data_IF_833226765839
#
_entry.id   IF_833226765839
#
_cell.length_a   1.000
_cell.length_b   1.000
_cell.length_c   1.000
_cell.angle_alpha   90.00
_cell.angle_beta   90.00
_cell.angle_gamma   90.00
#
_symmetry.space_group_name_H-M   'P 1'
#
loop_
_entity.id
_entity.type
_entity.pdbx_description
1 polymer ?
#
# COMPACT_ATOMS: atom_id res chain seq x y z
N UNK A 1 34.66 -8.28 3.26
CA UNK A 1 35.20 -6.88 3.75
C UNK A 1 33.89 -6.05 3.56
N UNK A 2 33.52 -5.23 4.56
CA UNK A 2 32.67 -4.24 4.90
C UNK A 2 32.58 -2.68 4.26
N UNK A 3 31.35 -2.88 4.10
CA UNK A 3 30.94 -0.66 3.91
C UNK A 3 28.98 -0.94 3.61
N UNK A 4 28.63 -1.03 4.92
CA UNK A 4 27.96 0.06 5.79
C UNK A 4 27.40 1.12 4.93
N UNK A 5 25.98 1.42 4.42
CA UNK A 5 25.06 2.21 4.13
C UNK A 5 24.80 2.70 5.04
N UNK A 6 24.25 3.95 5.16
CA UNK A 6 24.40 5.42 6.20
C UNK A 6 23.17 5.92 5.76
N UNK A 7 22.78 5.42 6.82
CA UNK A 7 20.85 5.70 7.29
C UNK A 7 21.46 6.85 8.27
N UNK A 8 20.74 8.33 7.28
CA UNK A 8 20.68 9.57 8.35
C UNK A 8 19.36 9.37 9.26
N UNK A 9 19.91 9.22 10.52
CA UNK A 9 19.13 9.87 11.70
C UNK A 9 19.06 10.73 11.97
N UNK A 10 18.09 11.26 11.77
CA UNK A 10 17.29 13.05 12.13
C UNK A 10 16.98 12.53 13.43
N UNK A 11 17.59 13.27 14.40
CA UNK A 11 17.63 13.14 15.66
C UNK A 11 16.20 14.23 16.07
N UNK A 12 15.00 13.73 16.53
CA UNK A 12 13.92 14.15 17.18
C UNK A 12 14.25 15.08 18.15
N UNK A 13 14.13 16.79 17.85
CA UNK A 13 13.80 17.27 19.10
C UNK A 13 12.23 17.47 19.24
N UNK A 14 11.68 16.88 20.44
CA UNK A 14 10.65 17.26 20.96
C UNK A 14 10.31 18.75 21.64
N UNK A 15 9.84 19.41 20.72
CA UNK A 15 9.27 20.51 21.33
C UNK A 15 7.56 20.20 21.51
N UNK A 16 7.08 20.59 22.61
CA UNK A 16 5.55 20.58 22.37
C UNK A 16 4.93 21.41 21.60
N UNK A 17 3.98 21.47 20.76
CA UNK A 17 3.41 22.66 19.72
C UNK A 17 2.07 22.16 19.55
N UNK A 18 1.14 23.23 20.43
CA UNK A 18 -0.56 23.36 20.06
C UNK A 18 -1.10 21.85 19.03
N UNK A 19 -1.56 21.06 19.29
CA UNK A 19 -2.85 20.75 18.33
C UNK A 19 -3.48 21.97 17.97
N UNK A 20 -3.61 21.81 16.35
CA UNK A 20 -4.85 22.43 15.79
C UNK A 20 -4.90 22.58 14.14
N UNK A 21 -4.59 21.41 13.56
CA UNK A 21 -4.62 21.50 12.51
C UNK A 21 -5.42 20.16 12.01
N UNK A 22 -6.66 20.36 12.46
CA UNK A 22 -7.79 19.90 11.99
C UNK A 22 -8.39 19.88 10.37
N UNK A 23 -7.96 18.18 9.95
CA UNK A 23 -8.09 17.88 8.40
C UNK A 23 -9.35 18.29 7.99
N UNK A 24 -9.50 19.57 7.66
CA UNK A 24 -10.60 20.27 7.07
C UNK A 24 -10.28 20.09 5.40
N UNK A 25 -11.27 19.46 4.82
CA UNK A 25 -11.26 18.94 3.22
C UNK A 25 -11.25 20.23 2.42
N UNK A 26 -10.10 20.91 1.80
CA UNK A 26 -10.44 22.15 1.02
C UNK A 26 -10.88 21.65 -0.32
N UNK A 27 -12.33 22.15 -0.33
CA UNK A 27 -13.06 22.00 -1.47
C UNK A 27 -12.60 22.45 -2.94
N UNK A 28 -11.53 22.76 -2.58
CA UNK A 28 -11.45 23.27 -4.41
C UNK A 28 -10.23 22.51 -4.36
N UNK A 29 -9.70 21.86 -3.58
CA UNK A 29 -8.77 20.35 -4.08
C UNK A 29 -9.02 19.06 -3.98
N UNK A 30 -9.37 18.13 -5.06
CA UNK A 30 -10.05 17.36 -5.64
C UNK A 30 -9.24 16.05 -4.70
N UNK A 31 -8.18 16.25 -4.33
CA UNK A 31 -8.19 14.93 -3.56
C UNK A 31 -8.98 14.29 -2.33
N UNK A 32 -9.04 13.16 -2.37
CA UNK A 32 -9.91 11.93 -1.52
C UNK A 32 -11.49 12.14 -2.45
N UNK A 33 -11.43 12.43 -3.52
CA UNK A 33 -12.77 12.72 -3.94
C UNK A 33 -12.60 11.45 -5.02
N UNK A 34 -13.75 10.60 -5.51
CA UNK A 34 -13.27 9.98 -6.35
C UNK A 34 -13.52 10.66 -7.78
N UNK A 35 -12.61 9.97 -8.96
CA UNK A 35 -11.93 10.63 -10.04
C UNK A 35 -12.98 9.98 -10.90
N UNK A 36 -13.08 11.19 -12.32
CA UNK A 36 -14.02 10.62 -13.15
C UNK A 36 -12.88 10.23 -14.24
N UNK A 37 -11.49 10.64 -14.37
CA UNK A 37 -10.11 10.54 -15.17
C UNK A 37 -9.53 8.65 -14.84
N UNK A 38 -9.64 8.48 -15.97
CA UNK A 38 -8.66 7.18 -16.30
C UNK A 38 -7.44 7.23 -15.84
N UNK A 39 -6.68 5.94 -15.29
CA UNK A 39 -5.97 5.74 -14.96
C UNK A 39 -4.93 5.25 -16.54
N UNK A 40 -3.39 6.05 -15.88
CA UNK A 40 -2.42 6.19 -17.05
C UNK A 40 -1.58 5.25 -17.15
N UNK A 41 -1.01 4.66 -18.43
CA UNK A 41 -0.44 3.57 -18.44
C UNK A 41 0.82 3.83 -19.47
N UNK A 42 2.05 3.69 -18.57
CA UNK A 42 2.96 4.30 -19.06
C UNK A 42 4.11 2.16 -19.57
N UNK A 43 4.48 2.60 -20.62
CA UNK A 43 5.32 0.77 -20.72
C UNK A 43 6.94 0.74 -21.04
N UNK A 44 7.74 0.39 -20.58
CA UNK A 44 8.32 -0.17 -20.90
C UNK A 44 8.44 -1.05 -22.68
N UNK A 45 9.50 -1.25 -23.37
CA UNK A 45 9.38 -1.19 -24.92
C UNK A 45 8.96 -2.78 -24.52
N UNK A 46 9.86 -3.53 -24.25
CA UNK A 46 9.92 -5.19 -23.94
C UNK A 46 8.59 -5.67 -22.79
N UNK A 47 7.49 -4.77 -22.28
CA UNK A 47 6.03 -5.06 -22.12
C UNK A 47 4.88 -4.97 -23.00
N UNK A 48 4.68 -6.50 -23.09
CA UNK A 48 3.44 -6.90 -24.54
C UNK A 48 1.95 -5.71 -23.88
N UNK A 49 1.36 -5.65 -24.88
CA UNK A 49 0.01 -5.02 -24.43
C UNK A 49 -0.57 -5.91 -24.02
N UNK A 50 -0.56 -7.00 -24.07
CA UNK A 50 -1.38 -8.14 -23.13
C UNK A 50 -0.89 -7.67 -22.17
N UNK A 51 0.17 -7.72 -21.49
CA UNK A 51 0.64 -7.05 -19.89
C UNK A 51 -0.60 -5.83 -19.58
N UNK A 52 -0.37 -5.03 -19.99
CA UNK A 52 -0.89 -3.67 -19.53
C UNK A 52 -2.39 -3.89 -19.86
N UNK A 53 -3.45 -4.58 -21.41
CA UNK A 53 -4.55 -4.54 -20.54
C UNK A 53 -5.17 -5.80 -19.56
N UNK A 54 -3.88 -6.19 -19.00
CA UNK A 54 -4.47 -7.48 -17.62
C UNK A 54 -4.46 -6.23 -16.54
N UNK A 55 -3.08 -5.37 -16.62
CA UNK A 55 -3.17 -4.30 -15.19
C UNK A 55 -4.23 -3.52 -15.42
N UNK A 56 -4.91 -3.19 -16.43
CA UNK A 56 -5.65 -2.16 -16.84
C UNK A 56 -6.96 -2.98 -16.14
N UNK A 57 -7.14 -4.28 -16.54
CA UNK A 57 -8.36 -4.78 -16.10
C UNK A 57 -8.69 -4.89 -14.55
N UNK A 58 -7.36 -5.41 -14.14
CA UNK A 58 -7.35 -5.57 -12.31
C UNK A 58 -7.25 -4.12 -11.82
N UNK A 59 -7.00 -3.18 -12.39
CA UNK A 59 -7.12 -1.96 -11.16
C UNK A 59 -8.71 -1.62 -11.86
N UNK A 60 -9.19 -2.01 -12.81
CA UNK A 60 -10.69 -1.42 -12.97
C UNK A 60 -11.58 -2.24 -11.71
N UNK A 61 -10.70 -3.71 -11.83
CA UNK A 61 -11.83 -4.52 -10.56
C UNK A 61 -11.22 -3.84 -9.21
N UNK A 62 -10.16 -3.43 -8.80
CA UNK A 62 -10.03 -2.74 -7.93
C UNK A 62 -10.73 -1.03 -7.68
N UNK A 63 -11.04 -0.22 -8.44
CA UNK A 63 -11.35 1.05 -8.81
C UNK A 63 -13.03 0.97 -8.74
N UNK A 64 -13.40 -0.54 -9.48
CA UNK A 64 -15.07 -0.52 -8.94
C UNK A 64 -15.30 -1.37 -7.87
N UNK A 65 -14.46 -1.57 -7.12
CA UNK A 65 -14.50 -2.13 -5.24
C UNK A 65 -13.93 -1.23 -4.46
N UNK A 66 -13.54 0.32 -4.06
CA UNK A 66 -12.84 0.70 -3.41
C UNK A 66 -12.88 2.10 -4.13
N UNK A 67 -13.26 2.83 -4.87
CA UNK A 67 -13.68 3.71 -5.67
C UNK A 67 -12.36 4.00 -6.84
N UNK A 68 -12.28 4.88 -8.19
CA UNK A 68 -11.46 5.31 -8.62
C UNK A 68 -11.20 6.52 -8.08
N UNK A 69 -9.57 6.56 -7.51
CA UNK A 69 -8.75 7.46 -7.08
C UNK A 69 -7.95 8.34 -8.14
N UNK A 70 -7.45 9.58 -8.07
CA UNK A 70 -6.22 9.60 -9.23
C UNK A 70 -6.31 11.26 -8.77
N UNK A 71 -5.23 11.86 -9.68
CA UNK A 71 -4.97 11.26 -11.17
C UNK A 71 -3.95 9.95 -10.49
N UNK A 72 -3.70 8.92 -11.34
CA UNK A 72 -3.31 7.47 -11.01
C UNK A 72 -2.52 6.89 -11.93
N UNK A 73 -1.27 6.64 -12.07
CA UNK A 73 -0.70 6.28 -13.32
C UNK A 73 0.27 4.72 -13.14
N UNK A 74 0.25 4.12 -14.16
CA UNK A 74 1.11 2.83 -13.75
C UNK A 74 1.99 3.07 -14.90
N UNK A 75 3.41 2.65 -13.87
CA UNK A 75 4.48 2.65 -15.29
C UNK A 75 5.20 1.18 -15.01
N UNK A 76 4.99 0.22 -15.85
CA UNK A 76 4.86 -1.00 -16.35
C UNK A 76 6.40 -1.52 -16.16
N UNK A 77 7.28 -1.95 -16.19
CA UNK A 77 8.95 -2.31 -16.39
C UNK A 77 8.69 -3.67 -16.81
N UNK A 78 9.47 -3.95 -17.64
CA UNK A 78 9.67 -5.50 -18.49
C UNK A 78 11.32 -5.87 -17.61
N UNK A 79 11.88 -6.63 -18.59
CA UNK A 79 13.35 -7.57 -17.98
C UNK A 79 14.85 -6.77 -18.73
N UNK A 80 14.20 -6.17 -19.51
CA UNK A 80 15.72 -4.99 -20.35
C UNK A 80 15.93 -4.00 -19.47
N UNK A 81 16.97 -3.76 -19.88
CA UNK A 81 18.24 -2.99 -18.71
C UNK A 81 17.71 -1.34 -19.36
N UNK A 82 18.13 -1.52 -20.92
CA UNK A 82 17.63 -0.65 -21.76
C UNK A 82 16.66 0.08 -21.81
N UNK A 83 15.63 -1.02 -22.04
CA UNK A 83 14.55 -0.19 -22.12
C UNK A 83 13.46 0.25 -20.44
N UNK A 84 13.98 -0.26 -19.71
CA UNK A 84 14.25 0.48 -18.27
C UNK A 84 14.86 1.93 -18.17
N UNK A 85 15.83 1.90 -18.93
CA UNK A 85 16.67 2.99 -18.96
C UNK A 85 15.66 4.27 -20.03
N UNK A 86 15.20 3.93 -21.07
CA UNK A 86 14.53 4.70 -21.63
C UNK A 86 13.35 5.28 -20.91
N UNK A 87 12.36 4.17 -20.42
CA UNK A 87 11.11 4.44 -19.31
C UNK A 87 11.49 5.25 -18.51
N UNK A 88 12.56 4.99 -18.17
CA UNK A 88 12.97 6.01 -17.00
C UNK A 88 13.32 7.92 -17.56
N UNK A 89 14.00 7.70 -18.58
CA UNK A 89 13.88 9.71 -19.48
C UNK A 89 12.20 10.08 -19.86
N UNK A 90 11.93 8.63 -20.31
CA UNK A 90 10.17 9.11 -20.70
C UNK A 90 9.64 9.76 -19.12
N UNK A 91 9.54 8.63 -18.13
CA UNK A 91 9.26 9.27 -16.62
C UNK A 91 9.17 10.80 -16.34
N UNK A 92 11.12 11.04 -16.42
CA UNK A 92 11.65 12.59 -16.11
C UNK A 92 10.90 13.26 -16.45
N UNK A 93 10.36 13.43 -18.23
CA UNK A 93 9.62 14.10 -19.08
C UNK A 93 8.52 14.44 -18.57
N UNK A 94 7.85 13.39 -18.71
CA UNK A 94 6.34 13.65 -17.82
C UNK A 94 6.28 14.33 -16.47
N UNK A 95 7.69 13.94 -15.66
CA UNK A 95 7.89 15.15 -14.27
C UNK A 95 7.85 15.89 -14.45
N UNK A 96 8.79 16.60 -15.57
CA UNK A 96 9.31 18.01 -16.34
C UNK A 96 8.25 19.02 -16.51
N UNK A 97 7.03 18.43 -17.37
CA UNK A 97 5.94 19.13 -17.92
C UNK A 97 5.20 19.39 -16.62
N UNK A 98 4.61 18.51 -15.35
CA UNK A 98 4.11 18.30 -14.62
C UNK A 98 4.33 19.55 -13.16
N UNK A 99 6.13 19.43 -13.05
CA UNK A 99 6.56 20.08 -12.38
C UNK A 99 7.45 20.72 -13.48
N UNK A 100 6.95 22.04 -13.73
CA UNK A 100 8.48 22.84 -14.34
C UNK A 100 9.91 23.27 -13.61
N UNK A 101 9.79 23.18 -12.09
CA UNK A 101 11.27 23.50 -11.48
C UNK A 101 11.85 22.17 -11.20
N UNK A 102 11.06 20.96 -11.64
CA UNK A 102 11.92 19.88 -11.76
C UNK A 102 13.74 19.91 -12.73
N UNK A 103 14.65 19.90 -11.71
CA UNK A 103 15.59 19.74 -12.93
C UNK A 103 15.77 18.05 -12.99
N UNK A 104 15.92 17.93 -14.51
CA UNK A 104 15.72 16.84 -15.13
C UNK A 104 17.28 16.00 -14.83
N UNK A 105 18.19 16.59 -14.63
CA UNK A 105 19.47 15.88 -14.01
C UNK A 105 19.27 15.11 -12.90
N UNK A 106 18.59 15.64 -12.09
CA UNK A 106 18.39 14.98 -10.65
C UNK A 106 17.03 13.97 -10.75
N UNK A 107 16.29 13.88 -11.87
CA UNK A 107 15.17 13.19 -12.02
C UNK A 107 16.05 11.94 -12.34
N UNK A 108 16.92 11.90 -13.32
CA UNK A 108 17.63 10.78 -14.16
C UNK A 108 18.63 10.17 -13.32
N UNK A 109 18.97 10.77 -12.52
CA UNK A 109 20.12 9.91 -11.25
C UNK A 109 19.23 9.90 -9.78
N UNK A 110 17.75 9.65 -10.22
CA UNK A 110 17.41 9.17 -8.68
C UNK A 110 17.36 8.28 -8.12
N UNK A 111 17.70 7.83 -6.98
CA UNK A 111 17.38 6.83 -6.32
C UNK A 111 16.41 5.80 -6.87
N UNK A 112 16.93 4.41 -7.01
CA UNK A 112 15.33 3.40 -7.03
C UNK A 112 14.52 3.79 -8.21
N UNK A 113 15.43 3.85 -9.35
CA UNK A 113 14.66 4.01 -10.73
C UNK A 113 14.43 2.70 -11.54
N UNK A 114 13.66 2.73 -12.51
CA UNK A 114 13.60 1.44 -13.15
C UNK A 114 14.20 0.52 -13.12
N UNK A 115 15.28 0.60 -13.20
CA UNK A 115 16.66 -0.10 -13.60
C UNK A 115 16.60 -1.33 -12.38
N UNK A 116 15.57 -1.23 -11.04
CA UNK A 116 16.25 -1.27 -9.90
C UNK A 116 15.18 -2.21 -10.15
N UNK A 117 13.67 -1.92 -10.24
CA UNK A 117 12.98 -3.14 -10.66
C UNK A 117 13.02 -3.95 -11.44
N UNK A 118 13.75 -3.80 -12.80
CA UNK A 118 14.30 -4.93 -13.61
C UNK A 118 15.17 -5.72 -12.09
N UNK A 119 16.31 -5.55 -11.64
CA UNK A 119 17.20 -6.00 -11.25
C UNK A 119 16.14 -7.04 -9.78
N UNK A 120 15.01 -6.19 -8.86
CA UNK A 120 14.85 -6.62 -7.74
C UNK A 120 13.36 -7.37 -8.17
N UNK A 121 12.26 -6.52 -9.21
CA UNK A 121 10.95 -7.10 -9.48
C UNK A 121 10.38 -6.23 -8.00
N UNK A 122 8.94 -6.89 -8.11
CA UNK A 122 8.12 -6.67 -7.31
C UNK A 122 7.12 -5.19 -8.41
N UNK A 123 6.52 -4.31 -6.94
CA UNK A 123 5.56 -3.21 -7.38
C UNK A 123 6.02 -2.37 -6.42
N UNK A 124 5.15 -0.94 -6.50
CA UNK A 124 5.34 -0.15 -5.38
C UNK A 124 4.60 1.09 -5.84
N UNK A 125 3.82 1.84 -4.98
CA UNK A 125 3.32 3.00 -4.78
C UNK A 125 4.52 4.28 -4.08
N UNK A 126 4.69 4.98 -5.28
CA UNK A 126 4.71 6.48 -4.79
C UNK A 126 3.40 7.40 -5.02
N UNK A 127 3.11 7.76 -3.58
CA UNK A 127 2.27 9.07 -3.50
C UNK A 127 2.91 10.40 -3.43
N UNK A 128 2.09 11.20 -4.77
CA UNK A 128 2.80 12.55 -4.73
C UNK A 128 1.44 13.67 -3.86
N UNK A 129 2.25 13.69 -2.99
CA UNK A 129 1.42 14.72 -2.03
C UNK A 129 1.99 15.57 -0.57
N UNK A 130 2.68 16.29 -1.18
CA UNK A 130 3.49 17.47 -0.80
C UNK A 130 3.18 18.55 -0.48
N UNK A 131 4.07 19.29 0.61
CA UNK A 131 3.59 20.68 0.60
C UNK A 131 4.37 21.70 -0.45
N UNK A 132 4.79 21.21 -1.00
CA UNK A 132 6.03 21.91 -1.81
C UNK A 132 5.95 21.30 -3.41
N UNK A 133 4.96 20.97 -4.09
CA UNK A 133 4.66 20.22 -5.22
C UNK A 133 3.37 20.63 -5.64
N UNK A 134 3.19 21.50 -6.85
CA UNK A 134 1.80 21.88 -7.26
C UNK A 134 1.19 20.35 -7.82
N UNK A 135 1.79 19.35 -7.93
CA UNK A 135 1.01 18.11 -8.52
C UNK A 135 0.62 17.48 -7.33
N UNK A 136 -0.44 16.70 -7.30
CA UNK A 136 -0.73 15.53 -6.44
C UNK A 136 -0.71 14.62 -7.19
N UNK A 137 -0.92 13.09 -7.16
CA UNK A 137 -1.26 12.19 -7.96
C UNK A 137 -0.47 10.94 -6.89
N UNK A 138 -0.50 9.78 -7.48
CA UNK A 138 -0.37 8.20 -7.51
C UNK A 138 0.34 7.61 -8.55
N UNK A 139 1.79 6.97 -8.17
CA UNK A 139 2.63 6.49 -9.60
C UNK A 139 2.08 5.00 -8.75
N UNK A 140 1.93 4.09 -9.57
CA UNK A 140 2.28 2.84 -9.23
C UNK A 140 3.18 2.16 -10.39
N UNK A 141 4.46 1.67 -9.76
CA UNK A 141 5.34 0.89 -10.83
C UNK A 141 5.14 -0.42 -10.62
N UNK A 142 5.20 -1.40 -11.20
CA UNK A 142 4.79 -3.15 -11.56
C UNK A 142 6.11 -3.66 -12.22
N UNK A 143 6.38 -4.35 -11.81
CA UNK A 143 7.54 -4.91 -12.54
C UNK A 143 7.17 -6.15 -13.38
N UNK A 144 7.56 -6.68 -14.28
CA UNK A 144 7.07 -7.93 -14.85
C UNK A 144 7.81 -9.05 -14.33
N UNK A 145 8.23 -8.77 -13.02
CA UNK A 145 9.03 -10.30 -12.13
C UNK A 145 8.84 -10.05 -10.35
N UNK A 146 8.61 -11.64 -10.30
CA UNK A 146 8.04 -11.30 -8.77
C UNK A 146 7.39 -10.43 -8.04
N UNK A 147 5.74 -10.71 -8.48
CA UNK A 147 5.38 -11.80 -9.65
C UNK A 147 5.28 -11.27 -11.21
N UNK A 148 5.25 -11.82 -12.33
CA UNK A 148 5.34 -11.73 -12.99
C UNK A 148 4.07 -11.37 -13.56
N UNK A 149 3.31 -11.33 -15.35
CA UNK A 149 2.18 -11.11 -15.67
C UNK A 149 1.33 -12.35 -16.02
N UNK A 150 2.27 -13.71 -15.62
CA UNK A 150 1.73 -14.81 -16.24
C UNK A 150 1.25 -15.70 -14.75
N UNK A 151 1.97 -15.06 -13.81
CA UNK A 151 1.66 -15.46 -12.60
C UNK A 151 0.10 -15.30 -11.91
N UNK A 152 -0.26 -15.96 -11.23
CA UNK A 152 -1.25 -15.31 -10.41
C UNK A 152 -1.63 -14.28 -9.79
N UNK A 153 -0.48 -14.33 -8.99
CA UNK A 153 -0.24 -13.51 -7.94
C UNK A 153 0.24 -11.42 -8.21
N UNK A 154 0.65 -11.47 -9.86
CA UNK A 154 0.67 -10.56 -10.02
C UNK A 154 -0.52 -9.63 -10.32
N UNK A 155 -2.05 -10.28 -10.73
CA UNK A 155 -3.13 -10.17 -10.55
C UNK A 155 -3.32 -9.23 -8.84
N UNK A 156 -3.54 -10.04 -8.23
CA UNK A 156 -3.60 -9.82 -6.40
C UNK A 156 -2.46 -8.19 -6.30
N UNK A 157 -0.90 -8.32 -6.80
CA UNK A 157 -0.48 -7.18 -6.91
C UNK A 157 -1.15 -6.11 -7.48
N UNK A 158 -1.72 -6.36 -8.37
CA UNK A 158 -1.91 -5.01 -8.96
C UNK A 158 -3.64 -4.43 -8.06
N UNK A 159 -3.54 -5.59 -6.86
CA UNK A 159 -5.23 -4.94 -6.32
C UNK A 159 -4.35 -4.29 -5.23
N UNK A 160 -3.48 -4.85 -4.55
CA UNK A 160 -2.62 -4.34 -3.60
C UNK A 160 -2.28 -3.02 -3.53
N UNK A 161 -1.49 -2.88 -4.57
CA UNK A 161 -0.75 -1.25 -5.29
C UNK A 161 -2.19 -0.37 -4.68
N UNK A 162 -3.15 -0.62 -5.95
CA UNK A 162 -4.65 0.06 -5.54
C UNK A 162 -4.93 0.32 -4.51
N UNK A 163 -4.80 -0.70 -3.40
CA UNK A 163 -5.18 -0.15 -2.03
C UNK A 163 -4.66 0.69 -1.59
N UNK A 164 -3.01 0.95 -1.44
CA UNK A 164 -2.56 1.79 -1.21
C UNK A 164 -3.25 3.30 -1.94
N UNK A 165 -3.40 3.11 -2.79
CA UNK A 165 -3.92 4.11 -3.39
C UNK A 165 -5.42 4.66 -2.94
N UNK A 166 -6.23 3.58 -2.33
CA UNK A 166 -7.78 3.83 -1.69
C UNK A 166 -7.22 4.41 -0.53
N UNK A 167 -6.05 3.54 0.62
CA UNK A 167 -5.89 4.44 1.41
C UNK A 167 -4.88 5.76 2.01
N UNK A 168 -4.15 6.21 0.89
CA UNK A 168 -3.52 7.70 0.81
C UNK A 168 -4.89 8.30 0.35
N UNK A 169 -5.90 8.14 -0.86
CA UNK A 169 -6.46 9.14 -1.14
C UNK A 169 -7.87 9.51 -0.04
N UNK A 170 -7.83 8.85 1.04
CA UNK A 170 -8.30 9.24 2.77
C UNK A 170 -7.63 9.81 3.39
N UNK A 171 -6.28 10.86 2.99
CA UNK A 171 -5.50 11.24 4.11
C UNK A 171 -5.33 12.86 3.20
N UNK A 172 -6.18 13.61 4.07
CA UNK A 172 -5.77 14.87 2.86
C UNK A 172 -5.12 15.91 3.15
N UNK A 173 -3.85 16.01 4.36
CA UNK A 173 -2.88 16.31 4.26
C UNK A 173 -1.77 16.30 3.54
N UNK A 174 -0.86 17.51 3.20
CA UNK A 174 0.04 17.62 2.11
C UNK A 174 1.40 17.42 3.40
N UNK A 175 1.47 17.44 4.63
CA UNK A 175 1.97 17.39 5.85
C UNK A 175 2.82 16.28 5.85
N UNK A 176 3.93 15.43 5.75
CA UNK A 176 4.33 14.55 5.81
C UNK A 176 4.24 13.54 7.21
N UNK A 177 4.77 14.47 7.98
CA UNK A 177 4.34 14.14 9.73
C UNK A 177 3.18 13.12 9.78
N UNK A 178 1.76 14.24 9.26
CA UNK A 178 0.48 13.73 9.50
C UNK A 178 -0.23 12.55 8.74
N UNK A 179 0.44 12.85 7.53
CA UNK A 179 0.45 11.71 6.29
C UNK A 179 1.00 9.93 7.19
N UNK A 180 1.81 10.19 7.67
CA UNK A 180 2.62 9.24 8.48
C UNK A 180 2.01 8.98 9.90
N UNK A 181 1.45 9.90 10.68
CA UNK A 181 0.67 9.20 11.78
C UNK A 181 -0.85 9.02 11.46
N UNK A 182 -1.27 9.06 10.46
CA UNK A 182 -2.53 8.48 9.73
C UNK A 182 -2.63 7.18 9.12
N UNK A 183 -1.72 6.98 8.55
CA UNK A 183 -1.22 5.48 7.27
C UNK A 183 -1.18 4.84 8.41
N UNK A 184 0.13 5.26 9.83
CA UNK A 184 1.14 4.24 10.41
C UNK A 184 2.46 3.80 9.49
N UNK A 185 3.32 4.45 9.55
CA UNK A 185 4.75 4.01 9.19
C UNK A 185 4.82 2.23 9.20
N UNK A 186 4.67 2.10 10.41
CA UNK A 186 5.05 0.20 10.43
C UNK A 186 4.23 -0.37 9.41
N UNK A 187 4.56 -1.43 8.80
CA UNK A 187 4.15 -2.14 7.70
C UNK A 187 2.71 -3.13 8.06
N UNK A 188 2.20 -3.24 9.38
CA UNK A 188 1.41 -3.96 10.07
C UNK A 188 -0.13 -3.31 9.55
N UNK A 189 -0.33 -2.39 9.20
CA UNK A 189 -1.42 -2.07 9.59
C UNK A 189 -1.87 -1.58 7.25
N UNK A 190 -0.72 -0.79 6.68
CA UNK A 190 -0.79 -0.37 5.68
C UNK A 190 -0.55 -1.38 4.77
N UNK A 191 0.38 -2.34 4.71
CA UNK A 191 0.49 -3.46 4.41
C UNK A 191 -0.32 -4.72 4.32
N UNK A 192 -0.73 -4.62 5.92
CA UNK A 192 -1.89 -5.99 6.35
C UNK A 192 -2.92 -5.30 5.60
N UNK A 193 -3.11 -4.18 5.67
CA UNK A 193 -4.63 -3.74 4.49
C UNK A 193 -4.78 -4.71 3.48
N UNK A 194 -3.26 -3.85 2.76
CA UNK A 194 -3.48 -3.96 1.46
C UNK A 194 -3.68 -5.67 1.46
N UNK A 195 -2.70 -6.44 1.76
CA UNK A 195 -2.77 -7.64 1.54
C UNK A 195 -4.08 -8.76 1.99
N UNK A 196 -4.60 -7.94 2.99
CA UNK A 196 -6.09 -8.92 2.92
C UNK A 196 -7.02 -8.35 1.92
N UNK A 197 -6.87 -7.60 1.94
CA UNK A 197 -8.39 -6.51 1.04
C UNK A 197 -8.17 -6.84 -0.30
N UNK A 198 -6.77 -7.00 -1.37
CA UNK A 198 -6.40 -7.60 -2.35
C UNK A 198 -7.03 -9.21 -2.44
N UNK A 199 -6.50 -10.16 -1.44
CA UNK A 199 -6.54 -11.59 -1.21
C UNK A 199 -8.00 -11.66 -1.63
N UNK A 200 -8.90 -10.56 -0.75
CA UNK A 200 -10.33 -10.96 -0.41
C UNK A 200 -11.08 -10.44 -1.84
N UNK A 201 -10.50 -9.03 -2.22
CA UNK A 201 -10.75 -9.44 -3.60
C UNK A 201 -11.15 -9.92 -4.78
N UNK A 202 -9.84 -10.71 -4.47
CA UNK A 202 -9.76 -11.55 -5.86
C UNK A 202 -10.07 -12.61 -5.41
N UNK A 203 -10.31 -13.11 -4.32
CA UNK A 203 -11.27 -14.38 -4.41
C UNK A 203 -12.40 -14.43 -4.79
N UNK A 204 -13.04 -13.29 -4.41
CA UNK A 204 -14.32 -12.64 -4.74
C UNK A 204 -14.64 -12.96 -6.50
N UNK A 205 -14.02 -13.28 -7.31
CA UNK A 205 -14.39 -13.01 -8.84
C UNK A 205 -14.41 -14.46 -9.07
N UNK A 206 -15.26 -14.20 -10.52
CA UNK A 206 -16.05 -15.70 -10.90
C UNK A 206 -15.29 -16.80 -11.05
N UNK A 207 -13.75 -16.58 -11.52
CA UNK A 207 -13.05 -17.78 -12.11
C UNK A 207 -12.18 -18.32 -10.86
N UNK A 208 -12.08 -17.83 -9.75
CA UNK A 208 -11.58 -17.73 -8.65
C UNK A 208 -11.75 -19.57 -7.77
N UNK A 209 -10.93 -20.47 -7.48
CA UNK A 209 -11.32 -21.44 -6.90
C UNK A 209 -11.63 -21.10 -5.27
N UNK A 210 -12.97 -21.20 -4.82
CA UNK A 210 -13.81 -21.37 -3.47
C UNK A 210 -12.48 -21.23 -2.64
N UNK A 211 -11.70 -22.44 -2.11
CA UNK A 211 -10.37 -22.29 -1.18
C UNK A 211 -9.35 -21.42 -1.51
N UNK A 212 -9.39 -20.55 -2.01
CA UNK A 212 -8.16 -19.54 -2.91
C UNK A 212 -7.73 -18.98 -1.73
N UNK A 213 -8.42 -18.07 -0.91
CA UNK A 213 -8.47 -16.98 0.15
C UNK A 213 -8.00 -17.89 1.59
N UNK A 214 -8.37 -19.28 1.76
CA UNK A 214 -8.33 -20.24 3.15
C UNK A 214 -6.90 -20.57 2.47
N UNK A 215 -6.34 -20.81 1.07
CA UNK A 215 -5.07 -21.29 1.37
C UNK A 215 -3.89 -20.53 0.87
N UNK A 216 -4.39 -18.64 0.58
CA UNK A 216 -3.26 -18.03 0.88
C UNK A 216 -3.48 -17.63 1.88
N UNK A 217 -4.18 -17.64 2.99
CA UNK A 217 -4.18 -16.85 4.38
C UNK A 217 -3.47 -17.41 5.37
N UNK A 218 -3.91 -18.91 4.95
CA UNK A 218 -2.82 -20.35 5.90
C UNK A 218 -1.21 -20.66 5.28
N UNK A 219 -1.34 -20.07 4.21
CA UNK A 219 0.31 -20.03 3.87
C UNK A 219 1.09 -18.73 4.30
N UNK A 220 0.27 -17.72 5.10
CA UNK A 220 0.49 -16.30 5.86
C UNK A 220 1.23 -16.69 7.00
N UNK A 221 0.05 -18.46 7.38
CA UNK A 221 0.50 -18.44 9.14
C UNK A 221 1.88 -19.12 9.12
N UNK A 222 2.53 -19.39 8.11
CA UNK A 222 4.41 -19.46 8.07
C UNK A 222 4.72 -18.46 9.05
N UNK A 223 5.24 -17.24 8.90
CA UNK A 223 5.57 -16.27 9.26
C UNK A 223 5.81 -16.21 11.07
N UNK A 224 4.63 -17.33 11.62
CA UNK A 224 4.46 -17.81 12.78
C UNK A 224 5.87 -17.81 13.27
N UNK A 225 6.86 -18.58 12.62
CA UNK A 225 8.16 -19.61 13.11
C UNK A 225 9.05 -18.71 12.82
N UNK A 226 9.03 -17.47 12.28
CA UNK A 226 10.02 -16.11 12.26
C UNK A 226 9.75 -15.42 13.42
N UNK A 227 8.21 -15.47 14.34
CA UNK A 227 8.07 -14.15 14.89
C UNK A 227 8.60 -14.70 16.09
N UNK A 228 9.22 -13.63 17.06
CA UNK A 228 9.86 -13.81 18.45
C UNK A 228 9.25 -14.33 19.45
N UNK A 229 9.31 -14.84 20.38
CA UNK A 229 8.54 -14.83 21.71
C UNK A 229 8.46 -13.57 22.17
N UNK A 230 7.14 -12.96 22.85
CA UNK A 230 7.04 -11.56 23.04
C UNK A 230 6.92 -10.42 21.88
N UNK A 231 7.36 -10.87 20.65
CA UNK A 231 7.65 -9.88 19.94
C UNK A 231 5.98 -9.20 19.33
N UNK A 232 5.17 -7.86 19.30
CA UNK A 232 4.66 -7.71 18.50
C UNK A 232 4.93 -7.43 17.20
N UNK A 233 3.64 -7.71 16.26
CA UNK A 233 3.68 -6.85 14.64
C UNK A 233 4.27 -5.55 14.28
N UNK A 234 3.39 -4.72 15.36
CA UNK A 234 3.73 -2.95 15.24
C UNK A 234 5.29 -2.81 15.42
N UNK A 235 5.83 -3.47 16.13
CA UNK A 235 7.30 -3.68 16.40
C UNK A 235 8.49 -4.04 15.19
N UNK A 236 7.90 -4.79 14.15
CA UNK A 236 8.69 -4.87 13.39
C UNK A 236 8.70 -3.91 12.22
N UNK A 237 9.85 -3.08 11.47
CA UNK A 237 9.91 -2.65 10.23
C UNK A 237 9.63 -3.01 9.49
N UNK A 238 9.91 -2.37 8.42
CA UNK A 238 10.70 -2.48 6.92
C UNK A 238 11.70 -3.06 6.78
N UNK A 239 12.12 -3.72 6.32
CA UNK A 239 13.54 -4.29 5.75
C UNK A 239 13.48 -6.13 5.82
N UNK A 240 14.32 -6.84 6.19
CA UNK A 240 14.86 -8.22 6.04
C UNK A 240 13.50 -9.16 6.58
N UNK A 241 12.66 -8.61 7.75
CA UNK A 241 11.47 -9.57 8.46
C UNK A 241 10.58 -8.40 8.64
N UNK A 242 9.98 -7.66 7.24
CA UNK A 242 9.21 -7.01 7.39
C UNK A 242 7.40 -8.20 6.76
N UNK A 243 8.39 -9.20 5.98
CA UNK A 243 7.22 -10.20 5.36
C UNK A 243 6.43 -10.65 6.79
N UNK A 244 6.89 -10.76 7.78
CA UNK A 244 6.18 -10.87 9.42
C UNK A 244 5.15 -10.04 9.42
N UNK A 245 4.89 -8.63 9.54
CA UNK A 245 4.30 -7.79 9.90
C UNK A 245 3.35 -7.79 8.64
N UNK A 246 3.57 -7.99 7.24
CA UNK A 246 2.40 -7.81 6.08
C UNK A 246 1.67 -9.38 6.39
N UNK A 247 2.08 -10.63 6.67
CA UNK A 247 1.35 -11.92 6.43
C UNK A 247 0.76 -12.14 7.67
N UNK A 248 1.03 -11.21 8.93
CA UNK A 248 0.31 -11.57 10.16
C UNK A 248 -0.40 -10.28 10.34
N UNK A 249 0.09 -8.74 9.87
CA UNK A 249 -0.77 -7.92 9.27
C UNK A 249 -1.93 -8.05 8.51
N UNK A 250 -2.16 -9.24 7.56
CA UNK A 250 -3.07 -9.02 6.92
C UNK A 250 -3.98 -10.00 7.88
N UNK A 251 -4.09 -11.42 8.88
CA UNK A 251 -4.27 -11.85 9.43
C UNK A 251 -4.99 -10.97 10.53
N UNK A 252 -4.47 -9.97 10.99
CA UNK A 252 -4.77 -8.89 11.96
C UNK A 252 -5.95 -7.97 11.53
N UNK A 253 -6.00 -7.50 9.94
CA UNK A 253 -6.65 -7.11 9.62
C UNK A 253 -8.21 -8.27 9.11
N UNK A 254 -8.09 -9.64 9.07
CA UNK A 254 -9.01 -10.72 8.86
C UNK A 254 -9.77 -10.25 10.35
N UNK A 255 -8.96 -10.70 11.46
CA UNK A 255 -9.55 -10.84 12.79
C UNK A 255 -9.97 -9.27 13.22
N UNK A 256 -10.12 -8.33 13.02
CA UNK A 256 -10.23 -7.26 12.99
C UNK A 256 -11.84 -7.11 12.34
N UNK A 257 -12.00 -7.33 11.30
CA UNK A 257 -13.35 -7.81 10.24
C UNK A 257 -14.34 -8.40 10.77
N UNK A 258 -13.59 -9.44 11.10
CA UNK A 258 -14.69 -10.80 11.60
C UNK A 258 -15.18 -10.40 13.08
N UNK A 259 -14.68 -9.35 13.59
CA UNK A 259 -15.24 -9.21 14.91
C UNK A 259 -16.18 -7.55 14.66
N UNK A 260 -15.93 -6.84 13.73
CA UNK A 260 -16.30 -5.44 13.52
C UNK A 260 -17.37 -5.83 11.86
N UNK A 261 -16.62 -4.92 10.82
CA UNK A 261 -16.86 -5.68 9.49
C UNK A 261 -16.08 -5.26 8.60
N UNK A 262 -16.16 -5.42 7.04
CA UNK A 262 -15.43 -4.79 6.06
C UNK A 262 -16.28 -3.13 5.78
N UNK A 263 -16.95 -3.00 6.25
CA UNK A 263 -17.74 -1.59 5.83
C UNK A 263 -17.24 -0.86 6.79
N UNK A 264 -16.75 -0.94 8.11
CA UNK A 264 -16.09 0.01 9.41
C UNK A 264 -14.53 -0.21 9.00
N UNK A 265 -13.60 -1.18 8.55
CA UNK A 265 -12.97 -0.89 7.97
C UNK A 265 -12.40 -0.09 6.50
N UNK A 266 -13.86 -0.28 5.74
CA UNK A 266 -13.60 0.45 4.25
C UNK A 266 -13.83 1.86 4.51
N UNK A 267 -15.00 2.11 4.93
CA UNK A 267 -15.72 3.38 4.78
C UNK A 267 -15.62 3.90 6.59
N UNK A 268 -15.79 3.59 7.16
CA UNK A 268 -15.91 3.75 8.28
C UNK A 268 -14.65 4.74 9.30
N UNK A 269 -13.70 4.12 9.18
CA UNK A 269 -12.38 4.50 9.63
C UNK A 269 -11.89 5.16 8.40
N UNK A 270 -11.33 5.22 7.65
CA UNK A 270 -11.44 6.20 6.40
C UNK A 270 -11.92 7.03 6.45
N UNK A 271 -13.31 7.34 6.87
CA UNK A 271 -14.10 8.77 6.76
C UNK A 271 -13.94 9.52 8.14
N UNK A 272 -13.62 9.01 9.11
CA UNK A 272 -13.27 9.59 10.41
C UNK A 272 -11.90 10.35 10.54
N UNK A 273 -11.10 9.59 9.66
CA UNK A 273 -9.57 9.28 10.13
C UNK A 273 -8.64 10.99 9.46
N UNK A 274 -9.43 11.90 8.80
CA UNK A 274 -8.95 13.01 8.77
C UNK A 274 -9.19 13.88 9.91
N UNK A 275 -10.47 13.98 10.89
CA UNK A 275 -11.10 14.68 12.16
C UNK A 275 -10.43 13.68 13.22
N UNK A 276 -9.91 12.79 13.19
CA UNK A 276 -10.09 11.88 14.33
C UNK A 276 -8.51 11.60 14.86
N UNK A 277 -7.76 11.26 13.72
CA UNK A 277 -6.74 11.24 13.66
C UNK A 277 -6.89 9.47 13.68
N UNK A 278 -5.58 8.83 13.43
CA UNK A 278 -5.31 7.07 13.29
C UNK A 278 -5.82 6.21 14.59
N UNK A 279 -5.57 7.15 16.08
CA UNK A 279 -6.48 6.05 17.28
C UNK A 279 -7.83 6.94 17.28
N UNK A 280 -8.21 7.59 16.76
CA UNK A 280 -9.24 8.35 17.37
C UNK A 280 -10.35 7.48 16.14
N UNK A 281 -10.49 7.71 15.34
CA UNK A 281 -11.28 7.31 13.86
C UNK A 281 -10.89 5.47 14.26
N UNK A 282 -10.57 5.01 14.56
CA UNK A 282 -9.92 3.58 15.02
C UNK A 282 -10.94 3.20 16.43
N UNK A 283 -10.56 3.70 17.31
CA UNK A 283 -11.46 3.35 18.59
C UNK A 283 -12.54 3.82 18.13
N UNK A 284 -13.28 5.02 17.09
CA UNK A 284 -14.50 5.24 17.21
C UNK A 284 -15.57 4.29 16.36
N UNK A 285 -14.17 3.63 15.19
CA UNK A 285 -15.11 2.30 14.16
C UNK A 285 -15.15 0.98 14.93
N UNK A 286 -14.39 0.94 15.33
CA UNK A 286 -13.98 -0.89 16.11
C UNK A 286 -13.98 -1.06 17.56
N UNK A 287 -14.70 0.17 18.50
CA UNK A 287 -15.20 -0.05 19.66
C UNK A 287 -14.09 -0.46 20.28
N UNK A 288 -12.70 -0.24 20.23
CA UNK A 288 -11.54 -0.68 20.80
C UNK A 288 -10.48 -0.11 20.63
N UNK A 289 -9.13 0.35 20.89
CA UNK A 289 -7.93 0.46 20.74
C UNK A 289 -7.22 -0.34 20.04
N UNK A 290 -6.04 0.54 18.93
CA UNK A 290 -5.15 -0.16 18.18
C UNK A 290 -4.35 -1.24 18.90
N UNK A 291 -4.02 -0.42 19.89
CA UNK A 291 -3.00 -1.06 21.26
C UNK A 291 -3.68 -2.97 21.93
N UNK A 292 -5.67 -2.17 21.82
CA UNK A 292 -6.12 -3.67 23.05
C UNK A 292 -6.25 -4.22 21.40
N UNK A 293 -6.58 -4.07 20.12
CA UNK A 293 -6.55 -5.28 19.01
C UNK A 293 -5.30 -6.29 18.82
N UNK A 294 -4.37 -5.20 19.11
CA UNK A 294 -2.81 -6.11 18.91
C UNK A 294 -2.24 -7.08 20.11
N UNK A 295 -2.88 -6.40 21.45
CA UNK A 295 -2.82 -7.54 22.22
C UNK A 295 -3.95 -8.74 22.49
N UNK A 296 -5.20 -8.37 21.85
CA UNK A 296 -5.87 -9.54 21.83
C UNK A 296 -5.42 -10.55 20.58
N UNK A 297 -4.96 -10.09 19.60
CA UNK A 297 -4.48 -10.83 18.75
C UNK A 297 -3.32 -11.60 18.57
N UNK A 298 -2.32 -10.84 19.90
CA UNK A 298 -0.99 -11.56 20.20
C UNK A 298 -1.66 -13.11 21.32
N UNK A 299 -2.24 -12.63 22.01
CA UNK A 299 -2.34 -13.26 23.27
C UNK A 299 -3.68 -13.96 23.04
N UNK A 300 -4.38 -14.01 22.18
CA UNK A 300 -5.74 -15.18 21.94
C UNK A 300 -5.88 -15.38 20.58
N UNK A 301 -5.98 -14.81 19.82
CA UNK A 301 -5.97 -14.78 18.45
C UNK A 301 -4.70 -15.74 17.73
N UNK A 302 -3.86 -15.24 17.85
CA UNK A 302 -2.42 -16.11 17.22
C UNK A 302 -2.18 -17.72 18.35
N UNK A 303 -3.18 -17.69 19.16
CA UNK A 303 -2.86 -19.11 20.23
C UNK A 303 -3.80 -20.12 19.40
N UNK A 304 -5.01 -19.87 18.65
CA UNK A 304 -5.34 -21.03 17.99
C UNK A 304 -4.99 -21.51 17.23
N UNK A 305 -5.74 -23.06 16.98
CA UNK A 305 -5.29 -23.72 16.03
C UNK A 305 -5.16 -23.04 14.39
N UNK A 306 -4.72 -23.70 13.34
CA UNK A 306 -5.25 -22.95 12.28
C UNK A 306 -6.12 -23.30 11.59
N UNK A 307 -6.68 -24.35 11.96
CA UNK A 307 -8.41 -24.85 11.50
C UNK A 307 -9.01 -23.77 12.16
N UNK A 308 -8.67 -23.22 13.33
CA UNK A 308 -9.98 -21.94 14.29
C UNK A 308 -9.80 -20.63 13.36
N UNK A 309 -8.41 -20.56 13.74
CA UNK A 309 -7.93 -19.23 12.95
C UNK A 309 -8.92 -19.28 11.46
N UNK A 310 -8.92 -20.23 10.66
CA UNK A 310 -9.45 -20.18 8.98
C UNK A 310 -11.15 -19.54 8.95
N UNK A 311 -11.58 -20.02 10.24
CA UNK A 311 -13.03 -20.40 10.52
C UNK A 311 -13.27 -18.65 10.34
N UNK A 312 -12.94 -17.62 10.80
CA UNK A 312 -12.90 -16.14 10.71
C UNK A 312 -13.48 -15.53 9.15
N UNK A 313 -12.58 -16.50 8.17
CA UNK A 313 -12.43 -15.97 6.95
C UNK A 313 -13.83 -16.50 6.25
N UNK A 314 -14.53 -15.43 5.17
CA UNK A 314 -15.91 -15.66 4.36
C UNK A 314 -15.99 -16.74 3.70
#
# INVERSE_FOLDING_TARGET
>A
MKSTSWIILASIFLMAGNASGAGIKDESDPWGSASKEKAQFFKAEDVSEETVKLTRKWHEVAAKAWGNYGPTEFWLVGKSAEAAEELNRKYCEVRKEKDPQLRLKDCLRRDYSFEDYVRDGGAGLNTRRDEHSDWSGFIITMAAKYPGPEEEDYKVVVLHEYFHVYQHAHIFSRKESDRNSRNQVNPWWAEGGAEYMAQLLYSRQKDVRPEYLKEKMRRKLRSLKDLKNGESIDEIPYGKRAMIAYDLGAWLIAYLIDRTSEEAYLKGFYADLNKEGFEGSFQKNFDMSSKKLLEDFHQKFLKLSPDEMLKILP
#
